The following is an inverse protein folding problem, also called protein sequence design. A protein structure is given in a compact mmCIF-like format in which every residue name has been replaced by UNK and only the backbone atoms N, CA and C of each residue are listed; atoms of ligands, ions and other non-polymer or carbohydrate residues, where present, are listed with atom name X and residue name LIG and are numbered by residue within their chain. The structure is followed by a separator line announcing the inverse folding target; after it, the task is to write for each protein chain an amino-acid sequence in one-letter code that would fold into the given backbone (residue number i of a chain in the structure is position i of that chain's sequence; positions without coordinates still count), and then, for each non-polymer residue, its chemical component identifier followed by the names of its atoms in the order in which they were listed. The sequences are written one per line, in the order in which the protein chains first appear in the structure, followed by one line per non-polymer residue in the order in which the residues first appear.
data_IF_046167062006
#
_entry.id   IF_046167062006
#
_cell.length_a   1.000
_cell.length_b   1.000
_cell.length_c   1.000
_cell.angle_alpha   90.00
_cell.angle_beta   90.00
_cell.angle_gamma   90.00
#
_symmetry.space_group_name_H-M   'P 1'
#
loop_
_entity.id
_entity.type
_entity.pdbx_description
1 polymer ?
#
# COMPACT_ATOMS: atom_id res chain seq x y z
N UNK A 1 -0.59 -16.32 10.66
CA UNK A 1 -0.11 -15.83 9.03
C UNK A 1 -1.04 -14.41 9.31
N UNK A 2 -0.40 -13.33 9.30
CA UNK A 2 -1.25 -12.14 8.77
C UNK A 2 0.70 -11.98 7.57
N UNK A 3 0.66 -12.80 6.71
CA UNK A 3 1.46 -12.12 5.67
C UNK A 3 -0.26 -11.79 4.91
N UNK A 4 -0.78 -10.35 4.04
CA UNK A 4 -1.57 -10.30 3.12
C UNK A 4 -1.68 -11.52 2.37
N UNK A 5 -2.93 -12.47 2.57
CA UNK A 5 -2.37 -14.04 1.61
C UNK A 5 -3.20 -13.22 0.44
N UNK A 6 -3.40 -12.25 0.43
CA UNK A 6 -3.81 -11.69 -1.11
C UNK A 6 -2.43 -10.79 -1.82
N UNK A 7 -1.56 -11.80 -2.09
CA UNK A 7 -0.67 -11.66 -3.24
C UNK A 7 -1.47 -11.35 -4.51
N UNK A 8 -1.87 -10.14 -4.68
CA UNK A 8 -2.87 -10.36 -6.03
C UNK A 8 -2.18 -10.83 -7.25
N UNK A 9 -2.92 -11.83 -7.79
CA UNK A 9 -1.86 -12.50 -9.17
C UNK A 9 -2.80 -11.38 -10.75
N UNK A 10 -2.19 -10.83 -10.90
CA UNK A 10 -2.64 -9.97 -12.22
C UNK A 10 -2.72 -11.50 -12.75
N UNK A 11 -3.79 -11.95 -13.81
CA UNK A 11 -3.80 -12.99 -14.86
C UNK A 11 -3.98 -12.41 -16.08
N UNK A 12 -2.97 -12.83 -17.03
CA UNK A 12 -3.27 -12.40 -18.70
C UNK A 12 -4.39 -13.86 -18.64
N UNK A 13 -5.63 -13.38 -19.07
CA UNK A 13 -6.31 -14.36 -19.55
C UNK A 13 -5.93 -14.89 -20.92
N UNK A 14 -5.33 -16.40 -20.45
CA UNK A 14 -4.85 -17.14 -22.13
C UNK A 14 -6.83 -17.40 -22.66
N UNK A 15 -6.97 -17.48 -23.73
CA UNK A 15 -8.12 -18.43 -24.04
C UNK A 15 -7.72 -19.53 -24.25
N UNK A 16 -8.48 -20.60 -24.49
CA UNK A 16 -8.58 -22.30 -24.94
C UNK A 16 -8.08 -22.24 -26.36
N UNK A 17 -6.50 -22.64 -26.07
CA UNK A 17 -5.94 -24.08 -26.90
C UNK A 17 -5.63 -25.01 -26.69
N UNK A 18 -6.64 -26.27 -27.61
CA UNK A 18 -6.39 -27.58 -27.35
C UNK A 18 -5.24 -27.95 -27.27
N UNK A 19 -4.66 -28.95 -26.91
CA UNK A 19 -3.78 -29.40 -26.63
C UNK A 19 -3.55 -30.53 -28.28
N UNK A 20 -2.09 -29.84 -28.66
CA UNK A 20 -1.93 -31.03 -29.79
C UNK A 20 -0.50 -31.45 -29.63
N UNK A 21 0.14 -32.56 -29.27
CA UNK A 21 1.17 -32.57 -29.15
C UNK A 21 1.72 -32.54 -30.77
N UNK A 22 3.08 -32.15 -30.71
CA UNK A 22 3.82 -32.15 -31.95
C UNK A 22 5.49 -31.96 -30.66
N UNK A 23 6.65 -33.12 -30.71
CA UNK A 23 7.71 -32.80 -30.97
C UNK A 23 8.71 -32.71 -31.91
N UNK A 24 9.11 -31.45 -31.59
CA UNK A 24 10.72 -31.87 -32.57
C UNK A 24 11.76 -30.24 -32.35
N UNK A 25 12.37 -30.02 -31.76
CA UNK A 25 13.74 -29.22 -31.87
C UNK A 25 13.81 -27.66 -32.42
N UNK A 26 13.39 -26.94 -31.82
CA UNK A 26 14.62 -25.77 -32.40
C UNK A 26 14.16 -24.64 -30.22
N UNK A 27 15.04 -24.28 -29.66
CA UNK A 27 15.23 -23.22 -28.58
C UNK A 27 15.11 -22.19 -28.77
N UNK A 28 13.72 -21.75 -29.28
CA UNK A 28 13.42 -20.79 -29.21
C UNK A 28 12.59 -20.70 -27.82
N UNK A 29 13.12 -20.22 -27.05
CA UNK A 29 12.04 -19.83 -25.37
C UNK A 29 11.11 -19.73 -25.64
N UNK A 30 9.66 -20.02 -25.79
CA UNK A 30 8.42 -19.24 -25.83
C UNK A 30 8.13 -18.75 -25.06
N UNK A 31 7.65 -17.36 -24.83
CA UNK A 31 7.47 -16.01 -24.00
C UNK A 31 7.04 -16.94 -22.40
N UNK A 32 8.12 -16.77 -22.11
CA UNK A 32 7.87 -17.05 -20.60
C UNK A 32 6.67 -16.44 -19.71
N UNK A 33 6.10 -16.95 -18.82
CA UNK A 33 4.48 -16.83 -18.80
C UNK A 33 4.56 -15.45 -17.61
N UNK A 34 3.79 -14.54 -17.74
CA UNK A 34 3.73 -13.08 -17.55
C UNK A 34 2.62 -12.17 -16.32
N UNK A 35 2.06 -13.19 -15.73
CA UNK A 35 1.71 -13.22 -14.40
C UNK A 35 2.54 -12.22 -13.11
N UNK A 36 2.26 -11.32 -12.95
CA UNK A 36 2.67 -10.47 -11.92
C UNK A 36 2.16 -10.86 -11.09
N UNK A 37 2.95 -11.27 -9.45
CA UNK A 37 2.51 -11.30 -8.18
C UNK A 37 2.78 -10.16 -7.54
N UNK A 38 2.10 -9.42 -7.01
CA UNK A 38 2.66 -7.97 -5.97
C UNK A 38 2.19 -8.22 -4.57
N UNK A 39 3.54 -8.09 -3.93
CA UNK A 39 3.16 -8.78 -1.79
C UNK A 39 3.57 -7.76 -1.25
N UNK A 40 3.02 -7.09 -0.70
CA UNK A 40 3.35 -6.55 0.44
C UNK A 40 3.94 -7.32 1.89
N UNK A 41 4.66 -7.21 2.53
CA UNK A 41 5.14 -7.83 3.92
C UNK A 41 5.68 -6.85 5.19
N UNK A 42 5.27 -7.36 5.96
CA UNK A 42 5.87 -7.08 7.43
C UNK A 42 5.98 -7.73 7.95
N UNK A 43 7.86 -7.69 8.43
CA UNK A 43 8.30 -8.79 9.10
C UNK A 43 8.11 -8.65 10.75
N UNK A 44 7.90 -9.46 11.46
CA UNK A 44 7.63 -9.18 13.00
C UNK A 44 9.09 -8.29 14.03
N UNK A 45 8.74 -7.66 14.65
CA UNK A 45 9.84 -6.86 15.26
C UNK A 45 10.89 -8.41 15.93
N UNK A 46 11.74 -7.98 16.54
CA UNK A 46 12.67 -8.82 17.39
C UNK A 46 11.88 -8.76 19.03
N UNK A 47 11.52 -10.02 19.60
CA UNK A 47 10.91 -10.11 21.20
C UNK A 47 11.14 -9.42 21.47
N UNK A 48 10.04 -9.07 21.87
CA UNK A 48 9.78 -7.60 23.07
C UNK A 48 8.77 -7.68 23.93
N UNK A 49 8.85 -6.83 25.09
CA UNK A 49 8.26 -7.18 26.37
C UNK A 49 7.08 -7.15 26.14
N UNK A 50 6.24 -6.22 25.22
CA UNK A 50 4.81 -6.02 25.03
C UNK A 50 4.16 -7.47 24.54
N UNK A 51 3.16 -7.78 24.90
CA UNK A 51 2.03 -9.04 24.74
C UNK A 51 1.54 -8.61 23.88
N UNK A 52 1.42 -7.50 23.53
CA UNK A 52 0.71 -7.04 22.48
C UNK A 52 1.14 -6.87 20.58
N UNK A 53 2.75 -6.78 20.72
CA UNK A 53 3.55 -7.15 19.48
C UNK A 53 3.41 -8.13 18.74
N UNK A 54 3.53 -7.85 17.33
CA UNK A 54 3.01 -8.92 15.83
C UNK A 54 3.77 -10.32 16.62
N UNK A 55 5.28 -10.05 17.04
CA UNK A 55 6.00 -11.37 18.01
C UNK A 55 5.32 -12.41 18.83
N UNK A 56 4.84 -11.57 20.03
CA UNK A 56 4.15 -12.24 20.59
C UNK A 56 2.61 -12.55 20.13
N UNK A 57 2.02 -12.32 19.39
CA UNK A 57 0.35 -12.59 18.61
C UNK A 57 1.16 -14.01 17.78
N UNK A 58 1.88 -13.62 17.01
CA UNK A 58 2.89 -15.52 16.15
C UNK A 58 2.81 -16.42 17.24
N UNK A 59 3.75 -16.15 18.20
CA UNK A 59 4.20 -16.94 19.39
C UNK A 59 2.90 -17.52 20.17
N UNK A 60 1.61 -16.95 20.51
CA UNK A 60 0.77 -17.64 20.76
C UNK A 60 -0.37 -18.28 19.50
N UNK A 61 -0.20 -18.39 18.56
CA UNK A 61 -0.53 -18.94 17.30
C UNK A 61 0.47 -20.22 17.17
N UNK A 62 1.56 -20.11 17.26
CA UNK A 62 2.35 -21.30 16.95
C UNK A 62 2.82 -21.89 17.83
N UNK A 63 2.37 -21.38 19.25
CA UNK A 63 2.32 -22.75 20.34
C UNK A 63 0.73 -23.48 20.52
N UNK A 64 -0.28 -22.62 19.76
CA UNK A 64 -1.14 -23.26 19.81
C UNK A 64 -1.25 -24.76 18.33
N UNK A 65 -0.41 -24.50 17.59
CA UNK A 65 -0.34 -25.23 16.34
C UNK A 65 0.99 -26.30 16.56
N UNK A 66 1.72 -26.32 17.64
CA UNK A 66 3.02 -26.76 18.04
C UNK A 66 4.13 -26.51 16.58
N UNK A 67 4.08 -25.23 16.49
CA UNK A 67 5.14 -24.79 16.13
C UNK A 67 5.93 -24.28 16.88
N UNK A 68 7.74 -24.67 16.48
CA UNK A 68 8.34 -24.08 18.09
C UNK A 68 9.67 -22.75 17.16
N UNK A 69 9.47 -23.02 16.12
CA UNK A 69 10.16 -21.81 15.33
C UNK A 69 10.01 -20.29 15.89
N UNK A 70 10.93 -19.71 15.84
CA UNK A 70 11.26 -18.07 16.02
C UNK A 70 10.09 -17.33 15.00
N UNK A 71 9.30 -16.90 14.89
CA UNK A 71 8.74 -16.34 14.18
C UNK A 71 8.89 -15.11 13.39
N UNK A 72 10.29 -14.32 13.59
CA UNK A 72 10.73 -13.73 12.10
C UNK A 72 11.79 -14.91 11.47
N UNK A 73 12.22 -16.16 11.67
CA UNK A 73 12.67 -16.99 10.90
C UNK A 73 11.71 -17.77 10.26
N UNK A 74 10.35 -18.34 10.77
CA UNK A 74 9.32 -18.85 10.22
C UNK A 74 8.56 -17.85 9.27
N UNK A 75 8.25 -16.56 9.41
CA UNK A 75 8.40 -15.46 8.08
C UNK A 75 8.93 -15.95 7.13
N UNK A 76 10.17 -15.59 7.28
CA UNK A 76 10.99 -15.79 6.15
C UNK A 76 10.99 -16.87 5.32
N UNK A 77 10.95 -18.02 6.11
CA UNK A 77 10.94 -19.45 5.89
C UNK A 77 9.57 -19.36 4.81
N UNK A 78 8.34 -19.30 5.53
CA UNK A 78 7.37 -19.30 4.77
C UNK A 78 7.24 -18.51 3.62
N UNK A 79 7.54 -16.94 3.65
CA UNK A 79 7.34 -16.17 2.40
C UNK A 79 8.19 -16.99 1.15
N UNK A 80 9.78 -17.00 1.32
CA UNK A 80 10.20 -17.78 0.60
C UNK A 80 9.56 -18.90 -0.28
N UNK A 81 9.30 -20.06 0.45
CA UNK A 81 8.69 -21.20 -0.03
C UNK A 81 7.56 -20.80 -0.66
N UNK A 82 6.47 -19.89 -0.59
CA UNK A 82 5.37 -18.77 -1.37
C UNK A 82 5.99 -18.54 -2.06
N UNK A 83 6.83 -17.53 -2.52
CA UNK A 83 8.01 -16.86 -3.72
C UNK A 83 8.36 -17.89 -4.54
N UNK A 84 8.83 -19.09 -4.15
CA UNK A 84 9.82 -19.90 -5.10
C UNK A 84 8.80 -20.93 -5.74
N UNK A 85 7.39 -20.93 -4.93
CA UNK A 85 6.24 -21.53 -5.63
C UNK A 85 5.65 -20.92 -6.77
N UNK A 86 5.36 -19.25 -6.50
CA UNK A 86 4.56 -18.76 -7.23
C UNK A 86 5.71 -18.53 -8.64
N UNK A 87 6.89 -18.40 -8.38
CA UNK A 87 7.96 -18.32 -9.62
C UNK A 87 8.22 -19.91 -10.35
N UNK A 88 7.64 -21.04 -9.61
CA UNK A 88 7.19 -22.36 -10.16
C UNK A 88 6.05 -22.38 -11.04
N UNK A 89 5.57 -21.82 -10.30
CA UNK A 89 3.87 -21.32 -11.33
C UNK A 89 4.25 -20.42 -12.68
N UNK A 90 5.52 -20.15 -12.76
CA UNK A 90 5.51 -19.23 -13.78
C UNK A 90 5.36 -17.89 -13.84
N UNK A 91 4.96 -16.75 -12.40
CA UNK A 91 4.66 -15.93 -12.18
C UNK A 91 6.25 -14.94 -11.98
N UNK A 92 5.92 -13.63 -12.35
CA UNK A 92 6.94 -12.56 -11.96
C UNK A 92 5.98 -12.41 -10.31
N UNK A 93 7.58 -11.59 -9.55
CA UNK A 93 7.31 -11.14 -8.11
C UNK A 93 7.58 -9.71 -7.96
N UNK A 94 6.94 -9.34 -7.53
CA UNK A 94 7.43 -8.16 -6.95
C UNK A 94 7.12 -7.67 -5.14
N UNK A 95 7.70 -7.69 -4.80
CA UNK A 95 8.04 -7.58 -2.94
C UNK A 95 8.38 -6.32 -2.33
N UNK A 96 7.27 -5.85 -2.08
CA UNK A 96 7.52 -4.39 -0.96
C UNK A 96 7.55 -4.73 0.46
N UNK A 97 8.60 -4.74 1.19
CA UNK A 97 8.74 -5.06 2.62
C UNK A 97 8.89 -4.09 3.79
N UNK A 98 8.45 -3.78 5.07
CA UNK A 98 9.49 -3.82 6.21
C UNK A 98 10.01 -4.95 7.04
N UNK A 99 10.94 -5.07 6.80
CA UNK A 99 11.90 -5.61 7.32
C UNK A 99 12.27 -6.21 8.07
N UNK A 100 12.22 -5.15 9.09
CA UNK A 100 12.51 -4.78 10.60
C UNK A 100 13.94 -5.35 10.85
N UNK A 101 14.34 -4.77 9.62
CA UNK A 101 16.51 -5.93 9.71
C UNK A 101 17.17 -4.76 8.64
N UNK A 102 17.85 -4.92 8.72
CA UNK A 102 19.22 -4.03 7.82
C UNK A 102 19.06 -4.69 6.09
N UNK A 103 18.69 -4.03 5.22
CA UNK A 103 18.35 -4.54 3.90
C UNK A 103 19.24 -4.18 3.20
N UNK A 104 20.11 -3.74 3.21
CA UNK A 104 21.69 -3.66 3.21
C UNK A 104 22.81 -5.05 3.18
N UNK A 105 22.73 -5.83 3.90
CA UNK A 105 23.47 -6.82 4.78
C UNK A 105 23.05 -8.39 3.40
N UNK A 106 24.35 -8.21 2.98
CA UNK A 106 23.77 -9.75 2.25
C UNK A 106 24.77 -11.01 2.16
N UNK A 107 24.07 -11.30 4.22
CA UNK A 107 25.12 -12.60 4.61
C UNK A 107 24.28 -13.76 4.77
N UNK A 108 24.35 -15.07 4.93
CA UNK A 108 23.39 -16.18 4.76
C UNK A 108 22.06 -16.06 5.25
N UNK A 109 22.19 -15.31 6.35
CA UNK A 109 20.98 -15.59 7.40
C UNK A 109 19.94 -14.01 7.37
N UNK A 110 20.76 -12.85 6.47
CA UNK A 110 20.14 -11.77 6.18
C UNK A 110 18.81 -12.22 5.41
N UNK A 111 17.72 -11.64 5.27
CA UNK A 111 16.72 -11.42 4.31
C UNK A 111 17.11 -11.15 2.70
N UNK A 112 17.55 -10.26 2.59
CA UNK A 112 18.42 -9.77 1.09
C UNK A 112 18.96 -11.31 0.68
N UNK A 113 19.69 -11.89 1.38
CA UNK A 113 20.37 -13.29 0.97
C UNK A 113 19.25 -14.51 0.66
N UNK A 114 18.41 -14.28 1.61
CA UNK A 114 17.22 -15.51 1.64
C UNK A 114 16.46 -15.22 0.61
N UNK A 115 16.38 -14.18 0.27
CA UNK A 115 15.23 -13.55 -0.85
C UNK A 115 15.81 -13.70 -2.21
N UNK A 116 17.47 -13.38 -2.17
CA UNK A 116 18.29 -13.40 -3.57
C UNK A 116 18.33 -15.07 -3.92
N UNK A 117 18.71 -16.15 -2.95
CA UNK A 117 18.46 -17.28 -3.17
C UNK A 117 16.90 -18.20 -3.36
N UNK A 118 15.86 -16.89 -3.60
CA UNK A 118 14.47 -17.50 -3.99
C UNK A 118 14.64 -16.57 -5.19
N UNK A 119 15.66 -16.46 -5.55
CA UNK A 119 15.40 -15.65 -7.05
C UNK A 119 15.15 -14.00 -7.31
N UNK A 120 14.97 -13.46 -6.03
CA UNK A 120 14.75 -11.79 -6.03
C UNK A 120 15.77 -11.21 -5.69
N UNK A 121 16.03 -10.09 -6.74
CA UNK A 121 16.95 -8.99 -6.16
C UNK A 121 16.42 -7.66 -5.61
N UNK A 122 17.37 -7.29 -4.84
CA UNK A 122 16.89 -5.96 -4.17
C UNK A 122 16.64 -4.52 -5.26
N UNK A 123 15.93 -4.23 -5.46
CA UNK A 123 15.58 -3.59 -6.54
C UNK A 123 15.94 -2.03 -7.02
N UNK A 124 16.20 -1.22 -5.74
CA UNK A 124 16.97 0.09 -5.35
C UNK A 124 18.27 0.21 -5.37
N UNK A 125 18.92 -0.80 -4.14
CA UNK A 125 20.26 -0.38 -3.68
C UNK A 125 21.30 -0.67 -4.47
N UNK A 126 20.84 -0.81 -6.02
CA UNK A 126 21.89 -1.32 -6.81
C UNK A 126 22.26 -0.10 -7.73
N UNK A 127 21.24 1.24 -7.88
CA UNK A 127 21.02 2.05 -8.33
C UNK A 127 21.75 3.44 -7.53
N UNK A 128 21.42 3.46 -6.53
CA UNK A 128 20.98 4.32 -5.02
C UNK A 128 21.88 4.06 -3.81
N UNK A 129 22.34 4.81 -3.37
CA UNK A 129 23.04 4.45 -2.32
C UNK A 129 22.14 3.98 -1.00
N UNK A 130 21.94 3.46 0.25
CA UNK A 130 21.20 3.28 1.21
C UNK A 130 20.98 4.68 1.82
N UNK A 131 19.22 4.73 1.90
CA UNK A 131 19.03 5.82 3.15
C UNK A 131 18.45 5.36 4.22
N UNK A 132 18.08 6.29 4.98
CA UNK A 132 17.41 5.94 5.99
C UNK A 132 15.68 5.18 5.36
N UNK A 133 15.39 4.79 5.36
CA UNK A 133 13.90 4.16 5.83
C UNK A 133 13.34 4.56 6.94
N UNK A 134 13.12 4.51 8.33
CA UNK A 134 12.72 5.00 9.57
C UNK A 134 12.98 6.01 9.77
N UNK A 135 12.63 7.08 10.50
CA UNK A 135 12.61 8.53 11.18
C UNK A 135 13.69 8.18 12.46
N UNK A 136 13.07 7.26 13.06
CA UNK A 136 13.87 6.96 14.44
C UNK A 136 15.62 6.41 13.85
N UNK A 137 15.54 5.87 13.56
CA UNK A 137 16.98 5.20 12.80
C UNK A 137 18.12 6.03 12.80
N UNK A 138 18.96 5.73 14.00
CA UNK A 138 20.06 6.64 13.63
C UNK A 138 21.50 6.27 13.02
N UNK A 139 21.15 5.48 12.41
CA UNK A 139 22.58 4.29 11.68
C UNK A 139 22.37 4.48 10.39
N UNK A 140 21.38 5.25 9.53
CA UNK A 140 21.61 5.33 7.95
C UNK A 140 21.16 3.86 7.46
N UNK A 141 20.54 3.17 7.97
CA UNK A 141 20.04 1.82 7.95
C UNK A 141 18.99 1.74 7.51
N UNK A 142 18.62 1.45 5.79
CA UNK A 142 16.97 0.94 5.06
C UNK A 142 17.04 -0.17 6.48
N UNK A 143 15.58 -0.29 6.70
CA UNK A 143 14.71 -1.45 7.00
C UNK A 143 13.75 -1.74 6.01
N UNK A 144 13.10 -1.26 4.90
CA UNK A 144 12.04 -1.00 3.61
C UNK A 144 12.78 -1.64 2.48
N UNK A 145 12.44 -2.28 2.00
CA UNK A 145 13.09 -2.94 0.32
C UNK A 145 11.74 -2.80 -0.53
N UNK A 146 12.21 -2.96 -1.65
CA UNK A 146 11.73 -3.45 -2.57
C UNK A 146 12.77 -4.48 -3.69
N UNK A 147 12.27 -5.97 -3.68
CA UNK A 147 12.60 -6.91 -4.20
C UNK A 147 11.78 -7.68 -5.42
N UNK A 148 12.13 -7.94 -6.44
CA UNK A 148 11.70 -8.08 -7.58
C UNK A 148 12.65 -9.72 -8.42
N UNK A 149 11.88 -10.25 -8.74
CA UNK A 149 12.34 -11.61 -9.84
C UNK A 149 12.90 -10.37 -11.00
N UNK A 150 13.46 -11.32 -11.56
CA UNK A 150 14.88 -10.54 -12.80
C UNK A 150 13.77 -10.67 -13.84
N UNK A 151 13.02 -11.11 -14.09
CA UNK A 151 11.83 -10.79 -15.34
C UNK A 151 10.98 -9.45 -15.40
N UNK A 152 11.19 -8.76 -14.28
CA UNK A 152 10.51 -7.24 -14.15
C UNK A 152 11.79 -6.56 -14.26
N UNK A 153 11.62 -5.64 -15.46
CA UNK A 153 12.67 -4.59 -15.62
C UNK A 153 11.77 -3.73 -15.36
N UNK A 154 12.89 -2.85 -14.30
CA UNK A 154 12.84 -1.34 -13.33
C UNK A 154 13.35 -0.34 -14.48
N UNK A 155 12.70 0.27 -14.68
CA UNK A 155 12.92 1.77 -15.84
C UNK A 155 13.18 2.89 -15.01
N UNK A 156 13.30 3.16 -13.50
CA UNK A 156 13.31 3.89 -12.31
C UNK A 156 13.04 3.32 -11.06
N UNK A 157 13.66 3.91 -10.20
CA UNK A 157 13.38 3.72 -8.78
C UNK A 157 14.14 4.90 -7.88
N UNK A 158 13.59 4.85 -6.09
CA UNK A 158 14.12 5.73 -5.32
C UNK A 158 13.02 5.80 -3.87
N UNK A 159 13.81 6.90 -3.45
CA UNK A 159 13.01 7.03 -2.13
C UNK A 159 12.48 8.14 -2.10
N UNK A 160 11.53 8.46 -1.44
CA UNK A 160 10.76 9.90 -1.58
C UNK A 160 11.30 10.18 0.10
N UNK A 161 11.26 11.53 0.15
CA UNK A 161 11.56 12.28 1.69
C UNK A 161 10.64 11.57 2.59
N UNK A 162 11.49 11.82 3.79
CA UNK A 162 9.95 11.72 4.95
C UNK A 162 8.93 12.77 4.96
N UNK A 163 7.40 12.57 5.25
CA UNK A 163 6.65 13.30 5.08
C UNK A 163 6.17 13.70 3.69
N UNK A 164 6.57 13.36 2.79
CA UNK A 164 6.67 13.82 1.01
C UNK A 164 5.49 14.01 0.67
N UNK A 165 4.60 12.19 0.80
CA UNK A 165 3.81 12.09 0.13
C UNK A 165 3.02 11.01 0.90
N UNK A 166 3.53 10.45 2.51
CA UNK A 166 2.64 9.77 3.29
C UNK A 166 2.88 10.49 4.88
N UNK A 167 1.93 11.17 5.58
CA UNK A 167 2.21 11.52 7.47
C UNK A 167 3.03 9.65 7.95
N UNK A 168 3.92 9.81 7.95
CA UNK A 168 4.40 8.06 7.92
C UNK A 168 5.82 8.35 8.93
N UNK A 169 5.87 7.94 9.75
CA UNK A 169 8.08 7.75 10.87
C UNK A 169 8.69 6.84 9.41
N UNK A 170 7.92 6.16 8.47
CA UNK A 170 8.87 5.71 7.17
C UNK A 170 8.73 6.41 6.33
N UNK A 171 9.85 6.53 5.14
CA UNK A 171 9.75 6.94 3.85
C UNK A 171 9.32 6.05 2.98
N UNK A 172 8.52 6.59 1.96
CA UNK A 172 8.14 5.55 0.56
C UNK A 172 9.06 5.21 -0.31
N UNK A 173 8.69 4.22 -0.82
CA UNK A 173 10.22 3.51 -1.90
C UNK A 173 9.22 3.41 -3.06
N UNK A 174 9.93 3.50 -4.01
CA UNK A 174 9.12 3.55 -5.20
C UNK A 174 9.79 2.87 -6.50
N UNK A 175 9.46 2.03 -7.40
CA UNK A 175 9.99 1.67 -8.68
C UNK A 175 9.10 2.09 -9.67
N UNK A 176 9.58 2.29 -10.73
CA UNK A 176 8.64 2.53 -12.21
C UNK A 176 9.53 1.18 -12.34
N UNK A 177 8.51 0.24 -13.54
CA UNK A 177 8.56 -1.12 -14.04
C UNK A 177 7.72 -1.01 -15.32
N UNK A 178 8.13 -1.82 -16.38
CA UNK A 178 7.66 -2.32 -17.85
C UNK A 178 6.93 -3.08 -17.77
N UNK A 179 5.46 -2.55 -17.44
CA UNK A 179 4.12 -3.43 -17.34
C UNK A 179 3.98 -3.86 -19.16
N UNK A 180 4.64 -3.91 -19.51
CA UNK A 180 4.59 -4.43 -21.28
C UNK A 180 5.86 -4.91 -21.18
N UNK A 181 6.64 -5.44 -20.33
CA UNK A 181 8.05 -6.52 -20.09
C UNK A 181 7.21 -7.55 -19.27
N UNK A 182 6.81 -6.70 -18.31
CA UNK A 182 6.20 -7.50 -17.39
C UNK A 182 4.98 -8.49 -17.00
N UNK A 183 3.72 -7.93 -17.72
CA UNK A 183 3.03 -8.37 -18.31
C UNK A 183 2.56 -8.75 -19.93
N UNK A 184 3.35 -8.55 -20.25
CA UNK A 184 3.52 -9.01 -22.04
C UNK A 184 2.01 -8.50 -22.56
N UNK A 185 2.15 -6.95 -22.86
CA UNK A 185 1.18 -6.46 -23.24
C UNK A 185 0.06 -6.07 -22.81
N UNK A 186 -0.51 -7.14 -21.63
CA UNK A 186 -1.27 -6.69 -21.30
C UNK A 186 -1.98 -5.10 -20.38
N UNK A 187 -3.04 -5.32 -20.85
CA UNK A 187 -3.15 -4.04 -20.09
C UNK A 187 -4.33 -3.96 -19.36
N UNK A 188 -3.91 -4.48 -17.51
CA UNK A 188 -4.62 -4.09 -16.41
C UNK A 188 -5.83 -3.17 -16.41
N UNK A 189 -7.58 -3.73 -16.46
CA UNK A 189 -8.01 -2.28 -16.19
C UNK A 189 -7.95 -1.72 -14.63
N UNK A 190 -8.00 -1.04 -14.33
CA UNK A 190 -6.89 0.39 -12.82
C UNK A 190 -8.74 -0.46 -12.34
N UNK A 191 -8.22 -0.67 -11.25
CA UNK A 191 -9.27 -1.51 -10.06
C UNK A 191 -9.92 0.01 -9.37
N UNK A 192 -11.01 -0.20 -9.08
CA UNK A 192 -11.86 0.64 -8.34
C UNK A 192 -11.49 0.63 -7.08
N UNK A 193 -10.26 1.55 -6.63
CA UNK A 193 -9.97 1.28 -4.88
C UNK A 193 -11.42 2.26 -4.08
N UNK A 194 -12.03 1.61 -3.26
CA UNK A 194 -12.95 2.22 -2.47
C UNK A 194 -11.98 2.14 -1.45
N UNK A 195 -12.18 3.91 -0.77
CA UNK A 195 -11.08 4.34 0.26
C UNK A 195 -11.72 4.17 1.50
N UNK A 196 -11.59 3.72 2.67
CA UNK A 196 -12.25 3.41 3.84
C UNK A 196 -13.09 4.66 4.41
N UNK A 197 -14.29 4.39 4.74
CA UNK A 197 -15.00 5.17 5.13
C UNK A 197 -14.82 6.02 6.42
N UNK A 198 -14.34 5.38 7.46
CA UNK A 198 -14.04 5.65 8.57
C UNK A 198 -12.81 6.13 8.61
N UNK A 199 -12.15 7.70 8.66
CA UNK A 199 -10.97 7.96 9.27
C UNK A 199 -10.94 8.22 10.68
N UNK A 200 -9.82 8.11 11.29
CA UNK A 200 -9.59 8.33 12.45
C UNK A 200 -9.45 10.10 12.60
N UNK A 201 -9.11 10.90 11.64
CA UNK A 201 -8.84 12.35 11.30
C UNK A 201 -10.05 12.98 11.49
N UNK A 202 -11.17 12.46 11.25
CA UNK A 202 -12.12 13.25 11.05
C UNK A 202 -13.40 12.26 12.42
N UNK A 203 -12.89 13.28 13.62
CA UNK A 203 -13.62 13.47 14.91
C UNK A 203 -15.47 13.34 14.14
N UNK A 204 -15.96 13.78 13.56
CA UNK A 204 -17.57 13.34 13.11
C UNK A 204 -17.66 11.94 12.44
N UNK A 205 -16.80 11.11 11.40
CA UNK A 205 -17.00 10.16 11.33
C UNK A 205 -16.93 8.91 12.42
N UNK A 206 -15.70 9.58 13.20
CA UNK A 206 -15.35 8.52 14.57
C UNK A 206 -16.52 8.61 15.41
N UNK A 207 -17.12 9.65 15.69
CA UNK A 207 -18.28 9.99 16.38
C UNK A 207 -19.66 9.03 16.37
N UNK A 208 -20.02 9.04 14.87
CA UNK A 208 -20.73 8.61 14.07
C UNK A 208 -20.82 6.50 14.07
N UNK A 209 -19.21 6.23 13.38
CA UNK A 209 -18.99 4.48 13.61
C UNK A 209 -19.14 4.81 15.12
N UNK A 210 -18.77 5.08 16.21
CA UNK A 210 -19.18 4.95 18.21
C UNK A 210 -20.55 4.25 18.24
N UNK A 211 -21.15 5.62 17.67
CA UNK A 211 -22.62 5.66 17.88
C UNK A 211 -23.54 4.58 17.40
N UNK A 212 -22.82 3.64 16.39
CA UNK A 212 -23.47 3.22 15.24
C UNK A 212 -23.27 1.76 16.12
N UNK A 213 -21.81 1.58 16.47
CA UNK A 213 -21.13 0.32 16.89
C UNK A 213 -22.09 0.10 18.12
N UNK A 214 -21.95 0.88 19.18
CA UNK A 214 -22.71 1.04 20.28
C UNK A 214 -24.24 0.70 19.94
N UNK A 215 -25.03 0.51 19.30
CA UNK A 215 -26.44 0.66 18.97
C UNK A 215 -26.34 -0.80 18.62
N UNK A 216 -25.44 -1.62 17.65
CA UNK A 216 -25.61 -2.99 17.48
C UNK A 216 -25.38 -3.54 18.37
N UNK A 217 -24.41 -3.12 18.92
CA UNK A 217 -23.68 -3.98 20.18
C UNK A 217 -24.31 -3.95 21.35
N UNK A 218 -25.41 -3.43 21.56
CA UNK A 218 -27.22 -3.34 22.70
C UNK A 218 -27.97 -4.23 22.23
N UNK A 219 -28.23 -4.43 20.45
CA UNK A 219 -29.18 -4.94 19.95
C UNK A 219 -28.96 -5.86 19.72
N UNK A 220 -27.77 -6.37 20.16
CA UNK A 220 -27.57 -7.95 19.82
C UNK A 220 -26.80 -8.54 21.50
N UNK A 221 -27.07 -7.58 22.46
CA UNK A 221 -26.51 -7.86 23.76
C UNK A 221 -25.06 -8.21 23.98
N UNK A 222 -24.02 -7.62 23.08
CA UNK A 222 -22.68 -7.95 22.29
C UNK A 222 -21.57 -8.46 24.38
N UNK A 223 -22.12 -6.76 24.83
CA UNK A 223 -21.22 -6.71 26.07
C UNK A 223 -22.18 -7.70 27.27
N UNK A 224 -23.25 -7.94 27.31
CA UNK A 224 -23.45 -9.05 28.54
C UNK A 224 -23.34 -10.40 27.72
N UNK A 225 -23.69 -10.65 26.44
CA UNK A 225 -22.71 -12.07 26.20
C UNK A 225 -21.28 -12.17 26.37
N UNK A 226 -20.67 -11.32 26.37
CA UNK A 226 -18.50 -11.42 26.37
C UNK A 226 -18.81 -11.46 27.67
N UNK A 227 -19.64 -11.52 28.94
CA UNK A 227 -19.59 -10.96 30.41
C UNK A 227 -19.98 -12.57 30.37
N UNK A 228 -20.95 -12.75 30.59
CA UNK A 228 -21.39 -14.84 30.55
C UNK A 228 -20.48 -15.56 30.26
N UNK A 229 -19.63 -15.22 28.90
CA UNK A 229 -18.53 -16.20 28.39
C UNK A 229 -17.10 -15.54 29.63
N UNK A 230 -16.95 -14.63 30.13
CA UNK A 230 -15.57 -14.33 30.66
C UNK A 230 -16.07 -14.96 32.20
N UNK A 231 -17.04 -14.70 32.44
CA UNK A 231 -17.58 -15.62 33.74
C UNK A 231 -17.06 -17.14 33.72
N UNK A 232 -17.77 -18.14 32.97
CA UNK A 232 -17.68 -19.10 32.44
C UNK A 232 -16.50 -19.25 31.98
N UNK A 233 -15.48 -18.34 31.60
CA UNK A 233 -13.68 -18.93 31.70
C UNK A 233 -13.36 -18.85 33.02
N UNK A 234 -13.82 -17.93 33.88
CA UNK A 234 -13.27 -17.95 34.80
C UNK A 234 -13.66 -19.22 36.17
N UNK A 235 -14.65 -19.64 36.45
CA UNK A 235 -15.40 -20.42 36.96
C UNK A 235 -14.58 -21.85 36.41
N UNK A 236 -13.85 -22.11 35.14
CA UNK A 236 -13.39 -22.62 34.52
C UNK A 236 -11.85 -22.95 34.81
N UNK A 237 -10.99 -22.21 35.85
CA UNK A 237 -9.27 -22.00 35.94
C UNK A 237 -8.88 -21.00 34.70
N UNK A 238 -9.85 -20.27 34.02
CA UNK A 238 -8.96 -19.35 33.29
C UNK A 238 -9.12 -20.92 32.02
N UNK A 239 -9.59 -22.03 31.73
CA UNK A 239 -9.48 -22.33 30.39
C UNK A 239 -10.60 -22.32 29.73
N UNK A 240 -10.15 -22.65 28.19
CA UNK A 240 -10.42 -22.35 27.11
C UNK A 240 -11.10 -23.35 26.13
N UNK A 241 -11.77 -23.83 26.97
CA UNK A 241 -12.56 -25.55 25.90
C UNK A 241 -12.98 -24.88 24.79
N UNK A 242 -12.77 -26.15 23.74
CA UNK A 242 -12.87 -25.97 22.41
C UNK A 242 -14.84 -25.00 22.28
N UNK A 243 -15.77 -25.39 23.34
CA UNK A 243 -16.90 -24.99 22.85
C UNK A 243 -16.78 -23.34 23.62
N UNK A 244 -16.46 -23.38 24.30
CA UNK A 244 -16.00 -21.73 24.41
C UNK A 244 -15.15 -21.04 23.65
N UNK A 245 -14.01 -21.31 22.90
CA UNK A 245 -13.35 -20.75 21.46
C UNK A 245 -14.41 -20.26 20.14
N UNK A 246 -15.83 -21.74 19.95
CA UNK A 246 -16.67 -21.56 19.19
C UNK A 246 -17.22 -20.46 19.59
N UNK A 247 -17.88 -20.31 20.65
CA UNK A 247 -18.61 -19.15 21.19
C UNK A 247 -18.13 -17.82 21.24
N UNK A 248 -16.94 -17.70 21.01
CA UNK A 248 -16.18 -16.38 21.32
C UNK A 248 -16.08 -16.16 19.68
N UNK A 249 -15.62 -17.22 19.19
CA UNK A 249 -15.32 -17.20 17.59
C UNK A 249 -16.75 -16.18 17.31
N UNK A 250 -17.81 -17.06 17.29
CA UNK A 250 -19.32 -16.79 17.00
C UNK A 250 -19.55 -15.24 17.16
N UNK A 251 -19.23 -15.07 18.34
CA UNK A 251 -19.21 -13.41 18.84
C UNK A 251 -18.74 -12.68 18.34
N UNK A 252 -17.47 -12.62 17.79
CA UNK A 252 -16.39 -11.77 17.55
C UNK A 252 -16.81 -11.80 16.41
N UNK A 253 -16.99 -12.69 15.46
CA UNK A 253 -17.67 -12.42 14.00
C UNK A 253 -18.77 -11.35 13.86
N UNK A 254 -19.57 -11.68 14.90
CA UNK A 254 -20.88 -10.73 15.25
C UNK A 254 -20.37 -9.52 15.22
N UNK A 255 -19.49 -9.28 16.11
CA UNK A 255 -18.78 -8.00 16.39
C UNK A 255 -18.48 -7.54 15.55
N UNK A 256 -17.80 -8.30 14.62
CA UNK A 256 -17.06 -7.82 13.27
C UNK A 256 -18.30 -6.91 12.33
N UNK A 257 -19.23 -7.80 12.31
CA UNK A 257 -20.10 -7.78 11.25
C UNK A 257 -21.18 -6.17 11.29
N UNK A 258 -20.80 -5.82 12.71
CA UNK A 258 -21.56 -4.33 13.33
C UNK A 258 -20.57 -3.61 12.59
N UNK A 259 -19.38 -3.59 13.18
CA UNK A 259 -18.29 -2.99 12.77
C UNK A 259 -18.37 -2.57 11.53
N UNK A 260 -18.44 -3.52 10.37
CA UNK A 260 -18.18 -3.63 9.22
C UNK A 260 -19.61 -2.63 8.24
N UNK A 261 -20.67 -2.68 9.11
CA UNK A 261 -21.69 -1.95 8.62
C UNK A 261 -21.81 -0.63 9.05
N UNK A 262 -21.18 -0.40 10.47
CA UNK A 262 -21.36 1.10 10.91
C UNK A 262 -20.19 1.72 10.21
N UNK A 263 -19.26 0.78 10.04
CA UNK A 263 -18.48 1.66 8.96
C UNK A 263 -18.62 2.27 7.43
N UNK A 264 -19.17 1.23 7.16
CA UNK A 264 -20.14 1.91 5.57
C UNK A 264 -21.30 2.54 5.63
N UNK A 265 -21.50 2.94 6.96
CA UNK A 265 -22.68 4.11 7.08
C UNK A 265 -22.24 5.59 7.81
N UNK A 266 -20.92 5.44 8.33
CA UNK A 266 -20.66 6.51 9.41
C UNK A 266 -20.10 7.85 8.40
N UNK A 267 -20.13 7.59 7.35
CA UNK A 267 -19.77 8.28 6.30
C UNK A 267 -20.12 8.63 4.89
N UNK A 268 -20.50 9.64 4.01
CA UNK A 268 -20.91 9.75 2.63
C UNK A 268 -19.19 9.65 1.86
N UNK A 269 -18.86 8.73 1.16
CA UNK A 269 -17.98 9.30 0.07
C UNK A 269 -18.32 10.21 -1.21
N UNK A 270 -17.74 11.59 -0.79
CA UNK A 270 -18.00 12.32 -2.07
C UNK A 270 -16.68 12.04 -3.01
N UNK A 271 -16.27 11.54 -3.63
CA UNK A 271 -14.64 10.73 -4.26
C UNK A 271 -14.71 12.18 -5.67
N UNK A 272 -15.62 12.88 -5.56
CA UNK A 272 -15.64 14.15 -6.70
C UNK A 272 -16.23 13.75 -8.32
N UNK A 273 -15.45 12.51 -8.33
CA UNK A 273 -15.80 11.89 -9.72
C UNK A 273 -15.36 13.08 -10.77
N UNK A 274 -14.07 13.61 -10.59
CA UNK A 274 -13.64 14.88 -11.65
C UNK A 274 -12.42 13.63 -12.70
N UNK A 275 -12.31 13.57 -13.71
CA UNK A 275 -11.51 13.47 -14.41
C UNK A 275 -10.27 13.77 -14.55
N UNK A 276 -8.92 13.03 -14.57
CA UNK A 276 -7.61 13.90 -14.48
C UNK A 276 -7.71 13.91 -15.26
N UNK A 277 -6.84 15.39 -15.76
CA UNK A 277 -6.18 16.16 -16.78
C UNK A 277 -4.80 16.75 -16.28
N UNK A 278 -3.73 16.95 -17.24
CA UNK A 278 -2.62 17.78 -16.54
C UNK A 278 -3.34 19.29 -16.31
N UNK A 279 -4.33 19.81 -17.15
CA UNK A 279 -5.17 21.35 -16.97
C UNK A 279 -5.93 20.85 -15.66
N UNK A 280 -6.77 20.42 -15.07
CA UNK A 280 -6.87 19.95 -13.53
C UNK A 280 -5.73 19.59 -12.36
N UNK A 281 -5.06 19.36 -12.20
CA UNK A 281 -3.54 18.96 -11.96
C UNK A 281 -2.97 20.48 -11.49
N UNK A 282 -3.01 21.09 -12.42
CA UNK A 282 -2.41 22.33 -12.23
C UNK A 282 -2.96 23.06 -11.35
N UNK A 283 -4.24 23.36 -10.98
CA UNK A 283 -4.59 23.64 -9.69
C UNK A 283 -4.36 23.06 -8.58
N UNK A 284 -4.25 21.83 -8.77
CA UNK A 284 -3.86 21.00 -7.47
C UNK A 284 -2.39 21.24 -6.92
N UNK A 285 -2.05 21.49 -8.03
CA UNK A 285 -0.17 22.17 -7.62
C UNK A 285 -0.42 23.43 -7.10
N UNK A 286 -1.04 24.42 -7.91
CA UNK A 286 -0.84 25.56 -7.32
C UNK A 286 -1.88 25.61 -5.78
N UNK A 287 -2.51 25.21 -5.37
CA UNK A 287 -3.54 25.05 -4.24
C UNK A 287 -2.32 24.26 -2.81
N UNK A 288 -1.77 23.03 -4.04
CA UNK A 288 -0.46 22.54 -3.06
C UNK A 288 0.48 23.45 -2.16
N UNK A 289 1.16 24.40 -3.44
CA UNK A 289 2.09 25.57 -2.97
C UNK A 289 1.21 26.34 -2.13
N UNK A 290 0.37 27.28 -2.15
CA UNK A 290 -0.26 27.90 -1.80
C UNK A 290 -0.37 27.28 0.13
N UNK A 291 -1.23 26.24 0.42
CA UNK A 291 -1.02 25.05 1.19
C UNK A 291 0.18 24.86 2.30
N UNK A 292 1.54 24.65 1.25
CA UNK A 292 2.79 24.53 1.84
C UNK A 292 3.11 25.78 2.21
N UNK A 293 2.92 26.67 1.60
CA UNK A 293 3.91 28.36 1.96
C UNK A 293 2.96 28.29 3.23
N UNK A 294 1.52 28.74 3.57
CA UNK A 294 0.56 28.48 4.49
C UNK A 294 1.16 28.01 5.49
N UNK A 295 1.41 26.68 5.66
CA UNK A 295 2.42 25.80 7.07
C UNK A 295 3.30 26.10 7.60
N UNK A 296 4.48 26.65 6.34
CA UNK A 296 5.55 27.39 6.61
C UNK A 296 5.69 28.43 7.37
N UNK A 297 4.51 29.71 6.88
CA UNK A 297 4.43 31.07 8.12
C UNK A 297 3.80 30.32 9.17
N UNK A 298 3.00 29.38 9.31
CA UNK A 298 3.03 28.91 10.63
C UNK A 298 3.82 28.13 11.29
N UNK A 299 4.96 28.42 11.26
CA UNK A 299 6.54 28.08 12.18
C UNK A 299 6.32 26.34 11.51
N UNK A 300 5.54 25.95 10.56
CA UNK A 300 6.02 24.34 10.85
C UNK A 300 6.94 23.71 9.84
N UNK A 301 7.69 23.07 9.99
CA UNK A 301 8.29 22.35 8.87
C UNK A 301 7.67 21.79 7.53
N UNK A 302 8.54 22.53 6.26
CA UNK A 302 7.99 22.59 5.14
C UNK A 302 9.39 21.92 4.24
N UNK A 303 9.42 20.75 3.59
CA UNK A 303 10.25 20.76 2.29
C UNK A 303 10.50 21.88 1.52
N UNK A 304 11.69 22.48 1.55
CA UNK A 304 12.78 23.53 0.61
C UNK A 304 12.40 23.00 -0.93
N UNK A 305 12.62 21.69 -1.36
CA UNK A 305 12.84 21.25 -2.43
C UNK A 305 11.53 20.71 -2.65
N UNK A 306 10.43 20.40 -2.38
CA UNK A 306 9.00 20.35 -2.74
C UNK A 306 8.29 21.86 -2.95
N UNK A 307 8.44 22.76 -1.95
CA UNK A 307 8.25 24.24 -2.82
C UNK A 307 9.48 24.74 -3.72
N UNK A 308 10.07 24.44 -3.89
CA UNK A 308 11.00 25.22 -5.44
C UNK A 308 10.54 24.48 -6.48
N UNK A 309 10.24 22.92 -6.30
CA UNK A 309 9.32 22.19 -7.19
C UNK A 309 7.61 22.42 -8.10
N UNK A 310 7.39 23.16 -6.45
CA UNK A 310 5.87 23.65 -7.17
C UNK A 310 5.82 24.49 -7.77
N UNK A 311 6.85 25.36 -7.53
CA UNK A 311 6.89 26.70 -7.86
C UNK A 311 7.57 27.25 -9.44
N UNK A 312 8.11 26.30 -9.59
CA UNK A 312 8.49 25.83 -11.02
C UNK A 312 7.38 25.07 -11.86
N UNK A 313 7.03 24.16 -11.06
CA UNK A 313 5.69 23.45 -12.08
C UNK A 313 4.48 24.54 -12.11
N UNK A 314 4.23 25.63 -11.54
CA UNK A 314 2.96 26.62 -11.27
C UNK A 314 3.13 28.02 -11.86
N UNK A 315 4.68 28.21 -12.22
CA UNK A 315 4.82 29.34 -12.87
C UNK A 315 4.98 30.19 -11.92
N UNK A 316 5.13 29.85 -10.57
CA UNK A 316 5.00 31.30 -9.93
C UNK A 316 6.13 30.99 -8.86
N UNK A 317 7.38 31.67 -9.33
CA UNK A 317 8.57 32.13 -8.88
C UNK A 317 8.89 32.82 -7.57
N UNK A 318 7.86 33.63 -7.40
CA UNK A 318 7.99 34.54 -6.12
C UNK A 318 6.74 34.57 -5.25
N UNK A 319 6.33 33.04 -5.31
CA UNK A 319 5.46 32.61 -4.55
C UNK A 319 5.55 32.93 -2.46
N UNK A 320 6.91 32.86 -2.30
CA UNK A 320 7.39 32.68 -1.33
C UNK A 320 7.02 34.00 -0.43
N UNK A 321 7.22 35.04 -1.31
CA UNK A 321 7.35 36.55 -0.77
C UNK A 321 6.14 37.15 -0.36
N UNK A 322 5.10 36.03 -0.73
CA UNK A 322 3.63 36.51 0.02
C UNK A 322 3.42 36.39 1.31
N UNK A 323 2.26 37.69 1.74
CA UNK A 323 2.41 37.19 3.41
C UNK A 323 1.04 36.48 3.60
N UNK A 324 1.25 35.61 4.85
CA UNK A 324 -0.07 35.36 5.26
C UNK A 324 -1.98 35.13 4.50
N UNK A 325 -2.01 36.36 4.78
CA UNK A 325 -3.09 36.57 4.01
C UNK A 325 -3.65 36.60 2.78
N UNK A 326 -2.04 37.29 2.10
CA UNK A 326 -2.33 37.03 0.09
C UNK A 326 -2.38 35.69 0.13
N UNK A 327 -1.66 34.32 0.74
CA UNK A 327 -1.47 33.54 0.47
C UNK A 327 -2.88 32.78 0.67
N UNK A 328 -3.80 33.24 1.84
CA UNK A 328 -5.22 32.57 1.96
C UNK A 328 -6.27 33.17 0.95
N UNK A 329 -6.38 34.40 0.44
CA UNK A 329 -6.78 35.15 -0.40
C UNK A 329 -6.46 34.21 -1.82
N UNK A 330 -5.27 33.97 -2.32
CA UNK A 330 -4.86 33.08 -3.39
C UNK A 330 -5.23 31.64 -3.14
N UNK A 331 -5.62 31.15 -2.07
CA UNK A 331 -5.60 29.46 -1.88
C UNK A 331 -7.83 29.75 -1.98
N UNK A 332 -7.82 30.50 -1.39
CA UNK A 332 -9.83 31.05 -1.82
C UNK A 332 -10.00 31.00 -3.33
N UNK A 333 -9.31 32.02 -3.92
CA UNK A 333 -9.40 32.38 -5.80
C UNK A 333 -9.31 30.96 -6.08
N UNK A 334 -7.98 30.19 -6.18
CA UNK A 334 -7.80 28.91 -6.73
C UNK A 334 -8.75 28.06 -6.46
N UNK A 335 -9.53 27.80 -5.58
CA UNK A 335 -10.42 26.85 -5.27
C UNK A 335 -11.53 27.44 -5.80
N UNK A 336 -12.30 28.87 -5.85
CA UNK A 336 -13.40 28.96 -6.79
C UNK A 336 -12.62 28.75 -8.57
N UNK A 337 -11.95 28.97 -8.93
CA UNK A 337 -11.54 28.63 -10.05
C UNK A 337 -11.53 27.20 -10.53
N UNK A 338 -10.81 26.06 -9.81
CA UNK A 338 -11.49 24.79 -9.94
C UNK A 338 -12.78 24.88 -9.91
N UNK A 339 -13.37 25.20 -8.82
CA UNK A 339 -14.84 24.74 -8.75
C UNK A 339 -15.62 25.20 -10.04
N UNK A 340 -15.16 26.26 -10.97
CA UNK A 340 -15.69 26.36 -11.66
C UNK A 340 -15.51 25.88 -13.23
N UNK A 341 -14.09 25.24 -13.51
CA UNK A 341 -13.34 24.56 -14.54
C UNK A 341 -13.83 22.94 -14.36
N UNK A 342 -14.12 22.10 -12.89
CA UNK A 342 -15.07 21.05 -12.36
C UNK A 342 -16.19 20.68 -13.19
N UNK A 343 -16.97 21.86 -12.97
CA UNK A 343 -18.45 21.35 -13.62
C UNK A 343 -18.01 22.11 -15.19
N UNK A 344 -17.47 23.12 -15.95
CA UNK A 344 -17.29 23.34 -17.19
C UNK A 344 -16.70 22.28 -17.62
N UNK A 345 -15.43 22.11 -17.47
CA UNK A 345 -14.15 22.00 -18.56
C UNK A 345 -13.78 20.91 -18.12
N UNK A 346 -13.59 19.69 -17.16
CA UNK A 346 -13.34 18.60 -16.38
C UNK A 346 -13.33 17.73 -17.12
N UNK A 347 -14.74 17.76 -18.35
CA UNK A 347 -14.87 16.25 -18.86
C UNK A 347 -14.08 16.88 -20.48
N UNK A 348 -14.25 17.55 -20.94
CA UNK A 348 -13.67 17.73 -22.40
C UNK A 348 -12.16 18.01 -22.03
N UNK A 349 -11.16 18.23 -21.35
CA UNK A 349 -9.85 18.74 -21.16
C UNK A 349 -9.68 17.66 -20.63
N UNK A 350 -10.23 16.24 -20.26
CA UNK A 350 -9.38 14.89 -20.21
C UNK A 350 -9.98 14.34 -21.70
N UNK A 351 -10.71 14.17 -22.20
CA UNK A 351 -11.16 13.85 -23.27
C UNK A 351 -9.84 14.47 -24.79
N UNK A 352 -9.30 15.63 -24.79
CA UNK A 352 -8.62 16.17 -25.52
C UNK A 352 -7.01 15.58 -24.77
N UNK A 353 -7.13 15.37 -23.44
CA UNK A 353 -5.60 14.72 -23.53
C UNK A 353 -5.57 13.21 -23.83
N UNK A 354 -6.54 12.36 -24.00
CA UNK A 354 -6.78 11.66 -24.28
C UNK A 354 -6.32 11.00 -25.90
N UNK A 355 -7.07 12.20 -26.36
CA UNK A 355 -6.85 12.10 -27.97
C UNK A 355 -5.48 12.37 -28.12
N UNK A 356 -4.76 13.38 -27.79
CA UNK A 356 -3.23 13.85 -28.09
C UNK A 356 -2.33 12.11 -27.65
N UNK A 357 -2.63 11.54 -26.51
CA UNK A 357 -1.96 10.30 -26.17
C UNK A 357 -2.05 9.33 -27.16
N UNK A 358 -2.99 8.94 -27.39
CA UNK A 358 -3.86 8.30 -28.51
C UNK A 358 -2.75 8.18 -29.30
N UNK A 359 -2.88 9.50 -30.81
CA UNK A 359 -2.38 10.02 -31.71
C UNK A 359 -0.72 9.43 -31.61
N UNK A 360 -0.18 10.09 -30.26
CA UNK A 360 1.34 10.07 -29.94
C UNK A 360 1.29 8.69 -29.93
N UNK A 361 1.01 7.30 -28.84
CA UNK A 361 1.06 6.07 -29.36
C UNK A 361 1.02 5.58 -30.66
N UNK A 362 -0.13 5.66 -31.62
CA UNK A 362 -0.36 5.61 -33.09
C UNK A 362 1.55 6.28 -33.65
N UNK A 363 1.52 7.10 -33.13
CA UNK A 363 3.14 7.66 -34.12
C UNK A 363 4.38 6.56 -33.47
N UNK A 364 4.15 6.25 -32.81
CA UNK A 364 5.31 5.17 -31.91
C UNK A 364 5.33 4.09 -32.56
N UNK A 365 3.88 3.47 -33.30
CA UNK A 365 3.77 2.08 -33.60
C UNK A 365 4.32 1.60 -35.23
N UNK A 366 4.68 3.28 -35.81
CA UNK A 366 5.08 2.91 -36.93
C UNK A 366 6.95 3.49 -37.24
N UNK A 367 7.19 2.86 -36.35
CA UNK A 367 8.50 2.56 -36.68
C UNK A 367 9.19 2.07 -35.65
#
# INVERSE_FOLDING_TARGET
MFVSKEGRKLKAHGGNVQDSLIEVNDLVRGPISKDLVVVSAYRPNKQGLGGSTVWAQHRLHFHAVNRKNNPRKAFVDDLCKQITKWRDEGCEVVLGIDANEDVTVNAPQSIRHRFQACGLEEAILKHHPPQVTHQRNQWNIPIDGIFTTLGVPILAGGYYAFDEFFDCDHCGLWIDIDLSASLGNFQPQKSNFTPRKLSLQDSRSVSKYLQLVHKGYAKYSIPERLNKLNQRIDHLGHQMTPSLVRKYNCLHRQMYTVRRQAEEKCRALAPGKVPWSPKMQGFWDCMSLWKLLLKGKKGCRVSSRKVRRLMKKTGLPQAWRKSAVDLEDCLKQERSLYKQAKHTYAAQWRKDFLTVQTKDAKKHQWK
#
